data_IF_059320015270
#
_entry.id   IF_059320015270
#
_cell.length_a   1.000
_cell.length_b   1.000
_cell.length_c   1.000
_cell.angle_alpha   90.00
_cell.angle_beta   90.00
_cell.angle_gamma   90.00
#
_symmetry.space_group_name_H-M   'P 1'
#
loop_
_entity.id
_entity.type
_entity.pdbx_description
1 polymer ?
#
# COMPACT_ATOMS: atom_id res chain seq x y z
N UNK A 1 16.30 9.52 13.14
CA UNK A 1 15.16 8.80 13.25
C UNK A 1 15.40 7.04 13.07
N UNK A 2 15.05 6.79 14.04
CA UNK A 2 15.78 5.78 14.68
C UNK A 2 14.51 4.54 13.64
N UNK A 3 15.37 3.12 13.20
CA UNK A 3 15.05 2.27 12.49
C UNK A 3 13.74 1.73 12.33
N UNK A 4 13.45 1.74 14.21
CA UNK A 4 11.86 0.91 14.32
C UNK A 4 10.89 1.92 14.18
N UNK A 5 11.08 3.15 13.91
CA UNK A 5 10.08 4.36 13.46
C UNK A 5 9.55 4.17 11.97
N UNK A 6 10.74 3.69 11.34
CA UNK A 6 10.86 3.43 9.47
C UNK A 6 9.68 2.30 9.85
N UNK A 7 10.11 1.04 10.24
CA UNK A 7 9.13 -0.02 10.63
C UNK A 7 8.07 -0.20 10.95
N UNK A 8 7.24 1.23 11.87
CA UNK A 8 6.25 1.03 12.31
C UNK A 8 5.30 1.91 10.93
N UNK A 9 5.89 2.94 10.58
CA UNK A 9 5.30 3.44 9.48
C UNK A 9 4.66 3.12 8.15
N UNK A 10 5.85 2.17 7.75
CA UNK A 10 5.45 1.05 6.43
C UNK A 10 4.36 -0.07 7.04
N UNK A 11 4.35 -0.48 8.33
CA UNK A 11 3.21 -1.30 8.99
C UNK A 11 2.23 -0.62 8.94
N UNK A 12 1.89 0.47 9.27
CA UNK A 12 0.22 1.43 9.21
C UNK A 12 0.17 1.73 7.70
N UNK A 13 1.24 1.89 6.60
CA UNK A 13 1.44 1.94 5.35
C UNK A 13 1.08 0.69 4.58
N UNK A 14 1.21 -0.32 5.23
CA UNK A 14 0.62 -1.81 4.89
C UNK A 14 -1.01 -2.04 5.01
N UNK A 15 -1.04 -1.68 6.30
CA UNK A 15 -2.59 -1.69 7.11
C UNK A 15 -3.43 -1.29 6.25
N UNK A 16 -3.01 0.05 5.88
CA UNK A 16 -4.04 1.03 5.02
C UNK A 16 -4.31 0.78 3.35
N UNK A 17 -3.22 0.00 2.83
CA UNK A 17 -2.86 -0.79 1.53
C UNK A 17 -3.93 -1.69 1.40
N UNK A 18 -4.35 -2.81 2.60
CA UNK A 18 -5.13 -3.99 2.69
C UNK A 18 -6.73 -3.52 3.01
N UNK A 19 -6.49 -2.09 3.80
CA UNK A 19 -7.95 -1.58 3.34
C UNK A 19 -8.57 -1.58 2.13
N UNK A 20 -7.81 -0.58 1.63
CA UNK A 20 -8.25 -0.11 0.32
C UNK A 20 -8.11 -1.60 -0.76
N UNK A 21 -7.30 -2.24 -0.62
CA UNK A 21 -7.48 -4.10 -1.43
C UNK A 21 -8.93 -4.74 -1.32
N UNK A 22 -9.56 -4.44 0.10
CA UNK A 22 -10.91 -5.13 0.70
C UNK A 22 -12.06 -4.05 -0.07
N UNK A 23 -11.63 -2.82 0.38
CA UNK A 23 -12.75 -2.34 -0.64
C UNK A 23 -12.95 -2.01 -1.82
N UNK A 24 -11.63 -2.70 -3.07
CA UNK A 24 -11.54 -3.07 -4.30
C UNK A 24 -12.59 -3.83 -4.86
N UNK A 25 -12.71 -5.02 -3.73
CA UNK A 25 -13.49 -6.03 -3.96
C UNK A 25 -15.44 -5.52 -3.82
N UNK A 26 -15.27 -4.63 -3.47
CA UNK A 26 -17.17 -3.60 -3.40
C UNK A 26 -17.19 -3.04 -4.48
N UNK A 27 -15.60 -2.72 -5.10
CA UNK A 27 -16.26 -1.21 -6.35
C UNK A 27 -16.81 -2.34 -7.58
N UNK A 28 -17.53 -1.57 -8.83
CA UNK A 28 -17.43 -2.19 -10.06
C UNK A 28 -16.29 -2.83 -10.26
N UNK A 29 -16.12 -3.85 -11.43
CA UNK A 29 -15.22 -4.39 -11.78
C UNK A 29 -14.33 -3.18 -12.89
N UNK A 30 -15.22 -2.89 -13.74
CA UNK A 30 -14.51 -1.39 -14.57
C UNK A 30 -13.90 -0.60 -13.55
N UNK A 31 -14.07 -0.23 -12.54
CA UNK A 31 -12.96 0.83 -11.89
C UNK A 31 -11.54 0.01 -11.29
N UNK A 32 -11.65 -1.43 -11.57
CA UNK A 32 -10.76 -2.11 -10.55
C UNK A 32 -9.16 -2.17 -10.97
N UNK A 33 -9.25 -1.57 -12.59
CA UNK A 33 -8.21 -2.13 -12.97
C UNK A 33 -7.43 -0.52 -12.71
N UNK A 34 -8.06 0.72 -12.16
CA UNK A 34 -7.41 2.03 -11.75
C UNK A 34 -7.21 1.94 -10.26
N UNK A 35 -7.85 1.09 -9.73
CA UNK A 35 -7.51 1.37 -8.13
C UNK A 35 -6.63 0.29 -7.95
N UNK A 36 -6.15 -1.31 -8.71
CA UNK A 36 -5.35 -1.90 -8.92
C UNK A 36 -4.32 -0.74 -8.93
N UNK A 37 -3.91 -0.20 -10.40
CA UNK A 37 -3.46 0.28 -10.16
C UNK A 37 -2.55 1.13 -9.02
N UNK A 38 -2.94 2.18 -8.68
CA UNK A 38 -2.92 3.00 -7.64
C UNK A 38 -2.40 1.74 -6.37
N UNK A 39 -2.98 1.15 -5.75
CA UNK A 39 -2.49 0.09 -4.73
C UNK A 39 -0.78 -0.71 -5.45
N UNK A 40 -0.75 -1.14 -6.17
CA UNK A 40 0.46 -1.65 -7.25
C UNK A 40 1.67 -0.41 -6.67
N UNK A 41 1.40 1.11 -7.70
CA UNK A 41 2.07 2.22 -6.94
C UNK A 41 2.78 2.58 -5.60
N UNK A 42 1.11 2.51 -4.34
CA UNK A 42 2.10 2.65 -3.00
C UNK A 42 2.61 1.72 -2.49
N UNK A 43 2.43 -0.03 -3.06
CA UNK A 43 2.99 -1.10 -2.76
C UNK A 43 4.52 -0.65 -3.12
N UNK A 44 4.82 -0.50 -4.44
CA UNK A 44 5.72 0.06 -5.13
C UNK A 44 6.98 0.80 -4.48
N UNK A 45 6.07 1.53 -4.10
CA UNK A 45 6.85 3.09 -2.82
C UNK A 45 6.90 2.77 -1.51
N UNK A 46 5.92 1.81 -1.06
CA UNK A 46 6.35 1.06 0.66
C UNK A 46 7.65 -0.06 0.21
N UNK A 47 7.73 -0.84 -0.24
CA UNK A 47 8.73 -1.51 -0.87
C UNK A 47 9.90 -1.11 -1.10
N UNK A 48 10.10 0.37 -1.93
CA UNK A 48 11.43 1.14 -2.40
C UNK A 48 11.80 1.81 -1.17
N UNK A 49 10.70 1.68 -0.20
CA UNK A 49 11.42 2.25 1.02
C UNK A 49 11.79 1.64 2.23
N UNK A 50 11.43 0.74 2.10
CA UNK A 50 12.02 -1.19 2.42
C UNK A 50 13.39 -1.60 2.45
N UNK A 51 13.56 -1.11 1.42
CA UNK A 51 14.71 -1.88 0.37
C UNK A 51 15.79 -0.84 0.04
N UNK A 52 15.77 0.65 0.39
CA UNK A 52 16.65 1.42 0.58
C UNK A 52 17.41 1.80 2.00
N UNK A 53 16.80 0.34 2.88
CA UNK A 53 17.94 0.84 3.95
C UNK A 53 18.61 -0.13 4.24
#
# INVERSE_FOLDING_TARGET
MSEESITEQIAVDLDKLKDRIAIINTTPLSDHSDEFAQVHALLQQALANLDGV
#
